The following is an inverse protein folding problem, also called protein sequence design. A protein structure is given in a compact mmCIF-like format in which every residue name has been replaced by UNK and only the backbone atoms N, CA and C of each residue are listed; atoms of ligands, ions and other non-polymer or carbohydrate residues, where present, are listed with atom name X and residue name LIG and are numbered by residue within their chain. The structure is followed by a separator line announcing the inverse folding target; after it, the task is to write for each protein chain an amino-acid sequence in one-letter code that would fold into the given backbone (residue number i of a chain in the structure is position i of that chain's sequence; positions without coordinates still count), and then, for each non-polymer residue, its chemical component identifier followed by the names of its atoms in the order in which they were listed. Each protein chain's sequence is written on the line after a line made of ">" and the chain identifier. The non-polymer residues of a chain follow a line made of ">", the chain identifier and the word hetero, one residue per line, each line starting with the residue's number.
data_IF_357327357454
#
_entry.id   IF_357327357454
#
_cell.length_a   1.000
_cell.length_b   1.000
_cell.length_c   1.000
_cell.angle_alpha   90.00
_cell.angle_beta   90.00
_cell.angle_gamma   90.00
#
_symmetry.space_group_name_H-M   'P 1'
#
loop_
_entity.id
_entity.type
_entity.pdbx_description
1 polymer ?
#
# COMPACT_ATOMS: atom_id res chain seq x y z
N UNK A 1 10.82 22.98 15.05
CA UNK A 1 10.12 22.82 14.82
C UNK A 1 8.82 22.49 15.70
N UNK A 2 8.03 22.78 16.78
CA UNK A 2 7.38 22.11 17.87
C UNK A 2 6.45 21.49 17.14
N UNK A 3 5.59 22.29 16.24
CA UNK A 3 4.38 21.60 15.30
C UNK A 3 4.80 20.45 14.10
N UNK A 4 5.45 20.06 14.02
CA UNK A 4 5.91 18.82 13.24
C UNK A 4 6.14 17.71 13.96
N UNK A 5 5.38 16.82 13.65
CA UNK A 5 4.83 15.63 14.56
C UNK A 5 5.27 14.30 13.53
N UNK A 6 4.81 14.59 12.45
CA UNK A 6 5.37 13.72 11.44
C UNK A 6 6.19 14.23 9.94
N UNK A 7 6.91 13.08 9.53
CA UNK A 7 7.36 13.37 8.53
C UNK A 7 7.45 12.28 7.43
N UNK A 8 6.60 11.94 6.25
CA UNK A 8 6.43 11.15 4.59
C UNK A 8 8.11 11.51 4.55
N UNK A 9 8.80 10.21 4.42
CA UNK A 9 10.09 10.26 3.79
C UNK A 9 9.94 9.65 2.59
N UNK A 10 9.65 9.67 1.93
CA UNK A 10 9.35 8.54 0.81
C UNK A 10 11.34 8.01 -0.24
N UNK A 11 12.97 7.63 0.55
CA UNK A 11 13.59 7.36 0.25
C UNK A 11 13.88 6.23 0.02
N UNK A 12 15.05 5.54 -0.21
CA UNK A 12 15.59 4.15 0.27
C UNK A 12 15.59 4.02 1.37
N UNK A 13 15.32 2.74 1.90
CA UNK A 13 15.25 1.80 3.17
C UNK A 13 15.91 2.67 4.19
N UNK A 14 17.42 2.33 3.80
CA UNK A 14 18.71 3.09 4.94
C UNK A 14 18.58 4.18 5.19
N UNK A 15 18.29 5.36 4.17
CA UNK A 15 17.85 6.71 4.85
C UNK A 15 17.09 7.03 5.68
N UNK A 16 15.58 6.44 5.48
CA UNK A 16 14.24 6.37 6.26
C UNK A 16 14.52 5.51 7.62
N UNK A 17 15.25 4.84 7.72
CA UNK A 17 15.84 4.23 9.02
C UNK A 17 16.45 5.00 9.82
N UNK A 18 18.21 5.63 9.30
CA UNK A 18 18.43 6.47 9.92
C UNK A 18 17.36 7.65 10.35
N UNK A 19 17.03 7.94 9.72
CA UNK A 19 16.15 8.94 10.38
C UNK A 19 14.76 9.23 11.10
N UNK A 20 14.80 7.74 11.38
CA UNK A 20 13.79 7.27 12.33
C UNK A 20 14.42 7.46 13.64
N UNK A 21 16.07 6.34 13.32
CA UNK A 21 16.67 6.52 14.92
C UNK A 21 16.84 7.86 15.25
N UNK A 22 16.84 8.92 14.55
CA UNK A 22 17.55 10.21 14.89
C UNK A 22 15.86 10.85 15.58
N UNK A 23 15.00 10.61 15.25
CA UNK A 23 13.73 11.24 15.29
C UNK A 23 12.73 10.60 16.44
N UNK A 24 13.04 9.52 16.60
CA UNK A 24 11.94 8.01 17.22
C UNK A 24 11.07 8.53 18.24
N UNK A 25 12.00 9.64 18.99
CA UNK A 25 10.69 10.39 20.64
C UNK A 25 9.86 11.55 19.89
N UNK A 26 10.21 11.80 18.79
CA UNK A 26 9.85 13.28 18.46
C UNK A 26 8.89 13.35 17.21
N UNK A 27 9.30 12.82 16.90
CA UNK A 27 8.53 12.61 14.80
C UNK A 27 8.66 11.28 14.65
N UNK A 28 6.99 11.11 14.23
CA UNK A 28 6.47 9.90 13.08
C UNK A 28 7.40 9.92 11.57
N UNK A 29 8.65 9.15 11.56
CA UNK A 29 8.44 9.05 10.44
C UNK A 29 7.87 8.10 9.42
N UNK A 30 7.28 8.20 8.13
CA UNK A 30 6.71 7.27 7.54
C UNK A 30 7.26 7.04 6.01
N UNK A 31 6.52 6.22 5.39
CA UNK A 31 7.09 6.00 3.82
C UNK A 31 5.83 5.50 3.15
N UNK A 32 5.72 5.71 1.68
CA UNK A 32 4.65 5.55 1.33
C UNK A 32 4.59 3.89 0.59
N UNK A 33 5.49 3.10 1.23
CA UNK A 33 5.77 1.83 0.38
C UNK A 33 4.72 0.90 1.43
N UNK A 34 4.09 0.27 0.90
CA UNK A 34 2.87 -0.82 1.58
C UNK A 34 4.24 -2.15 1.45
N UNK A 35 4.79 -2.26 1.02
CA UNK A 35 5.69 -3.66 0.78
C UNK A 35 6.69 -3.44 1.90
N UNK A 36 7.10 -2.73 2.87
CA UNK A 36 8.00 -2.51 3.86
C UNK A 36 7.16 -1.91 5.21
N UNK A 37 5.62 -2.09 5.63
CA UNK A 37 5.56 -1.37 6.19
C UNK A 37 5.83 -2.64 7.13
N UNK A 38 5.27 -3.63 7.20
CA UNK A 38 5.32 -4.36 8.07
C UNK A 38 6.93 -4.86 8.98
N UNK A 39 7.92 -4.46 8.09
CA UNK A 39 9.05 -4.63 8.62
C UNK A 39 9.59 -3.53 9.48
N UNK A 40 8.64 -2.53 8.85
CA UNK A 40 9.01 -1.07 9.34
C UNK A 40 8.10 -1.39 10.97
N UNK A 41 7.04 -1.73 11.15
CA UNK A 41 6.30 -1.98 12.20
C UNK A 41 7.71 -2.84 13.02
N UNK A 42 7.52 -4.10 12.78
CA UNK A 42 8.29 -4.75 13.59
C UNK A 42 9.46 -4.72 13.73
N UNK A 43 10.77 -3.29 13.11
CA UNK A 43 11.88 -2.99 13.14
C UNK A 43 12.31 -1.76 13.79
N UNK A 44 11.32 -0.89 13.19
CA UNK A 44 11.63 0.56 13.58
C UNK A 44 10.32 0.62 13.80
N UNK A 45 9.26 0.09 14.96
CA UNK A 45 8.40 0.53 15.41
C UNK A 45 7.42 1.40 15.12
N UNK A 46 7.97 1.29 13.95
CA UNK A 46 6.33 2.54 13.06
C UNK A 46 5.20 2.34 13.76
N UNK A 47 4.33 3.29 14.19
CA UNK A 47 2.45 3.36 14.44
C UNK A 47 2.30 4.16 13.36
N UNK A 48 2.39 4.41 12.52
CA UNK A 48 1.76 5.64 11.46
C UNK A 48 2.11 5.11 9.89
N UNK A 49 1.42 5.31 9.35
CA UNK A 49 1.61 5.05 7.64
C UNK A 49 1.03 6.55 6.99
N UNK A 50 1.87 7.05 6.68
CA UNK A 50 1.84 8.07 5.50
C UNK A 50 1.68 7.53 3.85
N UNK A 51 0.47 6.73 3.52
CA UNK A 51 1.03 6.49 2.17
C UNK A 51 0.04 7.07 0.94
N UNK A 52 -0.05 7.02 0.14
CA UNK A 52 -1.43 7.85 -0.78
C UNK A 52 -2.43 6.48 -1.43
N UNK A 53 -2.00 5.10 -1.52
CA UNK A 53 -3.01 4.83 -2.04
C UNK A 53 -3.62 3.01 -1.78
N UNK A 54 -2.14 2.55 -0.79
CA UNK A 54 -2.28 1.12 -0.74
C UNK A 54 -3.59 0.66 0.25
N UNK A 55 -3.42 1.04 0.97
CA UNK A 55 -4.62 0.59 1.86
C UNK A 55 -6.15 0.74 1.20
N UNK A 56 -5.90 1.41 0.59
CA UNK A 56 -7.54 1.64 -0.10
C UNK A 56 -7.55 0.44 -1.60
N UNK A 57 -6.28 0.07 -1.91
CA UNK A 57 -6.50 -0.87 -3.19
C UNK A 57 -5.89 -2.25 -2.75
N UNK A 58 -5.71 -2.53 -1.40
CA UNK A 58 -5.44 -3.82 -0.40
C UNK A 58 -6.22 -4.65 0.13
N UNK A 59 -7.30 -3.62 0.54
CA UNK A 59 -8.54 -4.33 1.22
C UNK A 59 -9.78 -3.77 1.17
N UNK A 60 -11.14 -4.10 1.33
CA UNK A 60 -12.79 -4.15 1.02
C UNK A 60 -13.00 -4.15 2.80
N UNK A 61 -14.33 -4.27 2.14
CA UNK A 61 -15.30 -4.24 3.52
C UNK A 61 -15.32 -6.10 4.25
N UNK A 62 -14.83 -6.91 2.69
CA UNK A 62 -15.13 -8.11 3.10
C UNK A 62 -13.52 -8.93 3.06
N UNK A 63 -12.25 -8.09 3.14
CA UNK A 63 -10.68 -8.35 3.48
C UNK A 63 -10.11 -7.16 3.84
N UNK A 64 -10.00 -7.72 5.35
CA UNK A 64 -9.53 -6.79 6.07
C UNK A 64 -7.65 -7.23 6.58
N UNK A 65 -7.33 -8.25 5.43
CA UNK A 65 -6.43 -8.63 5.65
C UNK A 65 -4.96 -7.91 5.82
N UNK A 66 -5.24 -6.83 5.24
CA UNK A 66 -4.11 -5.20 5.55
C UNK A 66 -4.02 -5.04 6.99
N UNK A 67 -5.39 -4.43 7.74
CA UNK A 67 -5.38 -3.92 8.99
C UNK A 67 -5.32 -4.97 9.63
N UNK A 68 -5.69 -6.95 9.70
CA UNK A 68 -5.19 -7.92 10.65
C UNK A 68 -3.94 -7.65 10.83
N UNK A 69 -3.18 -7.69 9.99
CA UNK A 69 -1.70 -7.74 9.65
C UNK A 69 -0.84 -7.02 10.60
N UNK A 70 -1.59 -5.79 10.33
CA UNK A 70 -0.78 -4.42 10.83
C UNK A 70 -1.70 -4.61 12.67
N UNK A 71 -2.15 -4.97 13.18
CA UNK A 71 -2.90 -5.36 14.22
C UNK A 71 -1.78 -6.20 15.14
N UNK A 72 -2.27 -7.42 14.37
CA UNK A 72 -1.02 -8.72 14.64
C UNK A 72 0.43 -8.20 15.36
N UNK A 73 1.13 -7.42 14.14
CA UNK A 73 2.37 -6.38 14.59
C UNK A 73 1.82 -5.48 15.60
N UNK A 74 1.52 -4.69 15.26
CA UNK A 74 1.13 -3.95 16.72
C UNK A 74 1.07 -4.48 18.10
N UNK A 75 0.46 -5.94 18.16
CA UNK A 75 0.69 -7.20 19.37
C UNK A 75 1.85 -7.74 19.48
N UNK A 76 2.46 -7.60 18.99
CA UNK A 76 3.88 -8.35 18.79
C UNK A 76 3.57 -9.72 18.22
N UNK A 77 2.43 -10.27 18.06
CA UNK A 77 2.38 -11.39 17.01
C UNK A 77 3.13 -11.21 15.68
N UNK A 78 4.21 -11.49 15.77
CA UNK A 78 4.76 -11.29 14.26
C UNK A 78 4.54 -12.55 13.19
N UNK A 79 4.83 -13.64 13.85
CA UNK A 79 4.32 -14.93 12.84
C UNK A 79 3.10 -15.02 12.44
N UNK A 80 2.25 -14.19 13.42
CA UNK A 80 0.90 -14.49 12.62
C UNK A 80 0.66 -13.02 11.92
N UNK A 81 1.26 -12.08 11.93
CA UNK A 81 1.73 -10.83 11.07
C UNK A 81 1.75 -11.34 9.78
N UNK A 82 3.66 -11.92 9.77
CA UNK A 82 3.88 -12.50 8.35
C UNK A 82 3.32 -13.22 7.52
N UNK A 83 2.24 -14.60 8.25
CA UNK A 83 1.60 -15.01 7.53
C UNK A 83 0.75 -14.76 6.65
N UNK A 84 -0.46 -14.00 7.57
CA UNK A 84 -1.43 -12.97 7.17
C UNK A 84 -0.87 -12.02 6.04
N UNK A 85 -0.09 -11.61 5.78
CA UNK A 85 0.56 -10.07 4.77
C UNK A 85 1.19 -11.03 4.01
N UNK A 86 2.26 -11.98 3.85
CA UNK A 86 2.10 -12.93 2.69
C UNK A 86 0.78 -13.23 2.17
N UNK A 87 -0.01 -13.61 2.66
CA UNK A 87 -1.32 -14.29 2.09
C UNK A 87 -2.01 -12.96 1.05
N UNK A 88 -1.31 -11.83 1.13
CA UNK A 88 -1.94 -10.71 0.10
C UNK A 88 -1.15 -10.40 -1.20
N UNK A 89 -0.02 -11.48 -1.09
CA UNK A 89 1.38 -11.25 -2.29
C UNK A 89 0.47 -11.39 -3.41
N UNK A 90 -0.12 -12.52 -3.63
CA UNK A 90 -0.60 -12.58 -4.96
C UNK A 90 -1.71 -11.05 -5.36
N UNK A 91 -2.40 -10.52 -4.69
CA UNK A 91 -2.88 -9.07 -4.78
C UNK A 91 -1.82 -8.25 -5.14
N UNK A 92 -0.78 -7.88 -4.63
CA UNK A 92 0.51 -6.96 -4.53
C UNK A 92 1.21 -7.37 -6.22
N UNK A 93 1.31 -8.65 -6.31
CA UNK A 93 1.73 -9.05 -7.68
C UNK A 93 0.58 -8.85 -9.01
N UNK A 94 -0.73 -8.83 -8.96
CA UNK A 94 -1.46 -8.40 -10.16
C UNK A 94 -1.55 -7.10 -9.70
N UNK A 95 -1.64 -6.23 -8.44
CA UNK A 95 -1.77 -4.64 -8.84
C UNK A 95 -0.26 -4.32 -9.24
N UNK A 96 0.92 -4.64 -9.10
CA UNK A 96 1.99 -4.14 -9.69
C UNK A 96 2.31 -4.42 -11.19
N UNK A 97 2.04 -6.21 -11.20
CA UNK A 97 2.23 -6.65 -12.89
C UNK A 97 1.45 -6.11 -13.95
N UNK A 98 0.18 -5.45 -13.41
CA UNK A 98 -0.59 -4.65 -14.46
C UNK A 98 -0.91 -3.29 -15.24
N UNK A 99 0.13 -2.62 -13.78
CA UNK A 99 0.53 -1.34 -13.79
C UNK A 99 1.26 -0.86 -14.98
N UNK A 100 0.96 0.20 -16.41
CA UNK A 100 1.94 0.52 -16.75
C UNK A 100 2.13 1.45 -16.18
N UNK A 101 3.92 1.89 -16.44
CA UNK A 101 4.59 2.99 -16.05
C UNK A 101 3.86 4.63 -16.04
N UNK A 102 3.86 4.23 -17.42
CA UNK A 102 3.54 6.22 -18.11
C UNK A 102 1.82 6.32 -17.33
N UNK A 103 0.92 5.36 -16.68
CA UNK A 103 -0.34 5.50 -16.46
C UNK A 103 -0.72 4.74 -15.09
N UNK A 104 0.16 5.15 -14.07
CA UNK A 104 0.09 4.77 -12.52
C UNK A 104 -1.34 5.27 -12.33
N UNK A 105 -2.01 6.35 -12.30
CA UNK A 105 -2.99 6.57 -11.68
C UNK A 105 -4.24 6.58 -12.50
N UNK A 106 -4.54 6.24 -13.73
CA UNK A 106 -4.88 5.38 -14.73
C UNK A 106 -5.65 4.39 -14.00
N UNK A 107 -4.32 3.23 -13.64
CA UNK A 107 -4.52 2.40 -13.47
C UNK A 107 -5.11 1.87 -12.05
N UNK A 108 -4.57 3.16 -10.98
CA UNK A 108 -5.28 3.08 -9.80
C UNK A 108 -6.70 3.04 -9.49
N UNK A 109 -7.10 4.14 -10.42
CA UNK A 109 -8.25 4.26 -10.44
C UNK A 109 -9.08 3.35 -11.08
N UNK A 110 -8.95 2.65 -11.88
CA UNK A 110 -9.36 1.73 -12.32
C UNK A 110 -9.45 0.08 -11.16
N UNK A 111 -8.60 0.16 -10.82
CA UNK A 111 -8.13 -1.29 -9.82
C UNK A 111 -9.58 -0.30 -8.66
N UNK A 112 -9.40 0.51 -8.20
CA UNK A 112 -10.39 1.16 -7.33
C UNK A 112 -11.83 0.66 -7.94
N UNK A 113 -12.41 1.05 -9.22
CA UNK A 113 -13.34 0.56 -10.11
C UNK A 113 -13.87 -1.15 -9.88
N UNK A 114 -13.08 -1.57 -9.87
CA UNK A 114 -12.97 -3.02 -9.74
C UNK A 114 -13.54 -3.59 -8.09
N UNK A 115 -12.82 -2.79 -7.09
CA UNK A 115 -12.95 -2.75 -5.76
C UNK A 115 -14.28 -2.32 -5.05
N UNK A 116 -15.55 -2.01 -6.29
CA UNK A 116 -16.37 -1.19 -6.23
C UNK A 116 -16.47 0.13 -5.67
N UNK A 117 -14.96 0.93 -5.47
CA UNK A 117 -14.62 2.16 -5.13
C UNK A 117 -15.20 3.33 -6.35
N UNK A 118 -15.09 4.83 -5.61
CA UNK A 118 -14.99 5.63 -6.74
C UNK A 118 -14.03 5.52 -7.72
N UNK A 119 -13.85 5.41 -8.62
CA UNK A 119 -12.57 5.04 -9.67
C UNK A 119 -12.32 6.89 -10.70
N UNK A 120 -13.10 6.47 -11.97
CA UNK A 120 -13.52 6.92 -12.73
C UNK A 120 -11.90 7.49 -13.74
N UNK A 121 -12.39 9.11 -14.67
CA UNK A 121 -10.77 9.37 -15.18
C UNK A 121 -10.28 9.80 -14.60
N UNK A 122 -8.73 9.84 -14.90
CA UNK A 122 -7.58 10.80 -14.97
C UNK A 122 -8.34 12.27 -16.02
N UNK A 123 -7.38 13.14 -15.27
CA UNK A 123 -7.56 14.39 -15.64
C UNK A 123 -6.63 14.53 -16.71
N UNK A 124 -6.36 15.30 -17.84
CA UNK A 124 -5.31 15.66 -19.13
C UNK A 124 -4.66 16.28 -18.05
N UNK A 125 -3.28 16.11 -18.54
CA UNK A 125 -2.51 15.71 -19.88
C UNK A 125 -2.15 13.88 -19.17
N UNK A 126 -2.93 13.46 -17.97
CA UNK A 126 -2.65 11.89 -17.95
C UNK A 126 -3.49 11.09 -18.81
N UNK A 127 -2.66 10.09 -19.11
CA UNK A 127 -3.20 9.68 -20.04
C UNK A 127 -3.96 8.05 -19.77
N UNK A 128 -5.54 7.51 -20.38
CA UNK A 128 -6.09 7.02 -19.43
C UNK A 128 -5.90 5.25 -20.39
N UNK A 129 -6.26 4.23 -19.41
CA UNK A 129 -5.98 2.78 -19.71
C UNK A 129 -6.36 2.88 -20.91
N UNK A 130 -5.85 1.58 -22.05
CA UNK A 130 -6.52 1.36 -23.18
C UNK A 130 -7.43 0.42 -22.72
N UNK A 131 -8.33 -0.29 -23.50
CA UNK A 131 -9.31 -1.61 -23.05
C UNK A 131 -8.16 -2.72 -22.82
N UNK A 132 -7.19 -2.91 -23.66
CA UNK A 132 -6.43 -3.92 -23.76
C UNK A 132 -5.65 -4.00 -22.04
N UNK A 133 -5.13 -3.13 -21.58
CA UNK A 133 -4.66 -3.07 -20.08
C UNK A 133 -6.05 -3.08 -19.32
N UNK A 134 -7.01 -2.21 -19.86
CA UNK A 134 -8.00 -2.49 -18.56
C UNK A 134 -8.40 -4.63 -18.17
N UNK A 135 -8.86 -4.62 -19.57
CA UNK A 135 -9.33 -6.00 -19.74
C UNK A 135 -7.85 -7.27 -19.03
N UNK A 136 -6.56 -6.73 -19.14
CA UNK A 136 -5.48 -7.50 -18.26
C UNK A 136 -5.46 -7.10 -16.93
N UNK A 137 -5.85 -6.18 -16.88
CA UNK A 137 -6.26 -5.56 -14.97
C UNK A 137 -7.20 -6.42 -14.27
N UNK A 138 -8.49 -6.33 -15.26
CA UNK A 138 -9.50 -7.21 -14.59
C UNK A 138 -8.98 -8.71 -14.28
N UNK A 139 -8.24 -9.22 -15.49
CA UNK A 139 -8.30 -10.91 -15.51
C UNK A 139 -7.46 -11.10 -13.95
N UNK A 140 -6.21 -10.36 -14.14
CA UNK A 140 -5.34 -10.38 -12.82
C UNK A 140 -5.93 -10.31 -11.74
N UNK A 141 -7.21 -9.20 -11.40
CA UNK A 141 -7.82 -8.54 -10.39
C UNK A 141 -8.41 -10.20 -9.88
N UNK A 142 -9.41 -10.76 -10.91
CA UNK A 142 -10.47 -11.66 -10.75
C UNK A 142 -9.36 -12.89 -10.26
N UNK A 143 -8.04 -12.97 -10.63
CA UNK A 143 -7.76 -14.45 -9.95
C UNK A 143 -6.96 -14.28 -8.79
N UNK A 144 -6.36 -13.00 -8.12
CA UNK A 144 -5.71 -12.46 -7.09
C UNK A 144 -6.04 -13.00 -5.86
N UNK A 145 -7.27 -13.20 -5.41
CA UNK A 145 -8.04 -13.76 -4.34
C UNK A 145 -8.13 -12.39 -3.31
N UNK A 146 -8.46 -11.39 -3.80
CA UNK A 146 -8.83 -10.08 -3.33
C UNK A 146 -10.27 -10.54 -3.44
N UNK A 147 -11.29 -10.21 -1.86
CA UNK A 147 -12.57 -10.38 -1.66
C UNK A 147 -12.85 -9.50 -1.81
N UNK A 148 -14.24 -8.97 -2.86
CA UNK A 148 -14.36 -8.08 -2.66
C UNK A 148 -16.21 -8.01 -2.39
#
# INVERSE_FOLDING_TARGET
>A
LENVVAIKYSVPRPMYSELSSMASDRIHVSTASEDEWLDNIIELDWRLYLCSSPPFLLQTTNDRRMHEYTQAAFEGRVEDARRISASLDPVRAALKGTRPPEKPHAHQKYWQELLGQIGGRVRAPLLELTDNEKRITREAFEQCGLRV
#
